data_IF_632518703609
#
_entry.id   IF_632518703609
#
_cell.length_a   1.000
_cell.length_b   1.000
_cell.length_c   1.000
_cell.angle_alpha   90.00
_cell.angle_beta   90.00
_cell.angle_gamma   90.00
#
_symmetry.space_group_name_H-M   'P 1'
#
loop_
_entity.id
_entity.type
_entity.pdbx_description
1 polymer ?
#
# COMPACT_ATOMS: atom_id res chain seq x y z
N UNK A 1 0.66 11.67 -8.79
CA UNK A 1 1.49 10.24 -8.39
C UNK A 1 -0.12 9.64 -7.73
N UNK A 2 0.34 8.27 -8.15
CA UNK A 2 -0.83 7.22 -7.25
C UNK A 2 0.11 7.22 -5.85
N UNK A 3 -0.89 6.88 -4.72
CA UNK A 3 0.03 6.60 -3.24
C UNK A 3 -0.66 5.06 -2.96
N UNK A 4 -0.48 4.09 -3.23
CA UNK A 4 -1.30 2.74 -3.36
C UNK A 4 -0.26 1.74 -1.86
N UNK A 5 -0.70 1.10 -1.28
CA UNK A 5 -0.04 0.47 -0.48
C UNK A 5 -0.90 -1.57 0.22
N UNK A 6 -0.56 -2.16 0.45
CA UNK A 6 -0.80 -3.47 1.57
C UNK A 6 -1.09 -3.46 2.59
N UNK A 7 -2.08 -3.57 3.45
CA UNK A 7 -2.49 -3.50 4.68
C UNK A 7 -2.54 -5.05 4.89
N UNK A 8 -2.01 -4.96 6.18
CA UNK A 8 -1.61 -6.70 6.79
C UNK A 8 -0.75 -6.66 8.35
N UNK A 9 -0.92 -7.92 8.90
CA UNK A 9 0.09 -8.27 9.55
C UNK A 9 0.35 -9.70 10.14
N UNK A 10 1.33 -10.53 9.86
CA UNK A 10 2.51 -9.67 9.25
C UNK A 10 2.43 -9.58 8.30
N UNK A 11 3.01 -8.25 7.77
CA UNK A 11 3.05 -8.06 6.27
C UNK A 11 4.15 -8.03 5.48
N UNK A 12 5.43 -8.23 6.43
CA UNK A 12 7.09 -8.47 6.16
C UNK A 12 7.44 -9.12 4.87
N UNK A 13 6.86 -10.37 4.52
CA UNK A 13 6.50 -11.40 2.97
C UNK A 13 5.70 -10.91 1.64
N UNK A 14 4.76 -9.85 2.39
CA UNK A 14 4.60 -9.35 1.13
C UNK A 14 5.12 -8.99 -0.15
N UNK A 15 4.64 -9.90 -1.56
CA UNK A 15 5.78 -9.33 -2.87
C UNK A 15 4.48 -8.39 -3.27
N UNK A 16 4.02 -7.91 -2.61
CA UNK A 16 2.67 -6.86 -3.45
C UNK A 16 3.35 -5.56 -3.82
N UNK A 17 4.73 -5.36 -2.66
CA UNK A 17 4.97 -3.78 -3.15
C UNK A 17 6.21 -4.12 -4.50
N UNK A 18 7.27 -5.06 -4.26
CA UNK A 18 8.01 -5.53 -5.76
C UNK A 18 7.41 -5.83 -6.88
N UNK A 19 5.92 -6.06 -7.01
CA UNK A 19 5.02 -6.28 -7.82
C UNK A 19 4.59 -4.97 -8.91
N UNK A 20 3.63 -4.21 -7.53
CA UNK A 20 3.44 -2.91 -7.91
C UNK A 20 4.35 -1.81 -8.33
N UNK A 21 5.66 -1.81 -7.87
CA UNK A 21 6.34 -0.62 -8.09
C UNK A 21 6.84 -1.16 -9.23
N UNK A 22 6.53 -2.40 -9.66
CA UNK A 22 7.71 -2.98 -11.10
C UNK A 22 6.29 -2.80 -12.16
N UNK A 23 5.53 -2.82 -12.03
CA UNK A 23 4.24 -2.52 -12.73
C UNK A 23 4.11 -0.73 -12.96
N UNK A 24 3.86 -0.28 -12.08
CA UNK A 24 4.36 1.45 -12.16
C UNK A 24 5.71 2.17 -13.47
N UNK A 25 6.83 0.84 -12.70
CA UNK A 25 7.35 1.59 -13.61
C UNK A 25 7.66 1.19 -14.94
N UNK A 26 6.86 0.00 -15.34
CA UNK A 26 6.88 -0.76 -16.72
C UNK A 26 6.05 -0.02 -17.50
N UNK A 27 4.92 1.04 -16.46
CA UNK A 27 3.69 1.43 -17.42
C UNK A 27 3.83 3.08 -17.11
N UNK A 28 5.33 3.63 -16.91
CA UNK A 28 5.31 4.98 -17.35
C UNK A 28 4.20 5.84 -16.12
N UNK A 29 3.73 5.06 -14.88
CA UNK A 29 2.67 5.85 -14.06
C UNK A 29 3.58 6.20 -13.31
N UNK A 30 3.28 7.32 -12.73
CA UNK A 30 4.27 7.97 -11.76
C UNK A 30 3.56 7.36 -10.45
N UNK A 31 3.98 6.56 -8.96
CA UNK A 31 3.52 6.08 -8.08
C UNK A 31 4.33 5.44 -7.04
N UNK A 32 3.76 5.25 -6.19
CA UNK A 32 4.72 4.83 -4.79
C UNK A 32 3.28 3.97 -4.51
N UNK A 33 3.66 2.42 -4.23
CA UNK A 33 3.03 1.53 -3.39
C UNK A 33 4.37 0.83 -2.11
N UNK A 34 3.77 0.87 -0.77
CA UNK A 34 3.68 0.47 0.16
C UNK A 34 3.36 -0.49 0.70
N UNK A 35 4.05 -1.70 1.88
CA UNK A 35 3.29 -2.10 3.10
C UNK A 35 3.37 -1.84 4.09
N UNK A 36 2.11 -1.70 4.93
CA UNK A 36 1.56 -0.98 6.00
C UNK A 36 1.43 -2.00 7.22
N UNK A 37 2.07 -2.56 8.25
CA UNK A 37 1.96 -3.39 9.68
C UNK A 37 0.76 -3.23 10.37
N UNK A 38 -0.49 -3.54 10.43
CA UNK A 38 -1.89 -2.80 10.35
C UNK A 38 -2.41 -4.14 11.09
N UNK A 39 -2.56 -4.38 12.39
CA UNK A 39 -3.61 -4.81 13.17
C UNK A 39 -4.94 -5.19 12.88
N UNK A 40 -5.88 -5.84 12.86
CA UNK A 40 -7.40 -5.67 12.54
C UNK A 40 -7.88 -4.47 13.79
N UNK A 41 -7.33 -4.11 14.96
CA UNK A 41 -7.98 -3.57 15.29
C UNK A 41 -7.61 -1.78 15.36
N UNK A 42 -6.52 -1.69 14.58
CA UNK A 42 -6.19 -0.61 14.10
C UNK A 42 -6.71 -0.24 12.61
N UNK A 43 -7.31 -0.65 12.11
CA UNK A 43 -7.48 -0.68 10.83
C UNK A 43 -7.98 0.66 10.83
N UNK A 44 -9.60 0.92 11.69
CA UNK A 44 -10.61 2.44 11.55
C UNK A 44 -9.07 3.44 11.75
N UNK A 45 -8.58 3.49 12.31
CA UNK A 45 -7.56 4.62 13.01
C UNK A 45 -6.59 4.80 11.23
N UNK A 46 -5.89 4.01 10.91
CA UNK A 46 -5.32 4.06 9.84
C UNK A 46 -5.58 4.26 8.62
N UNK A 47 -7.12 3.98 8.33
CA UNK A 47 -7.73 4.30 6.97
C UNK A 47 -8.38 5.76 7.21
N UNK A 48 -8.48 5.94 8.26
CA UNK A 48 -8.98 7.65 8.86
C UNK A 48 -7.77 8.62 8.63
N UNK A 49 -6.21 8.19 9.31
CA UNK A 49 -4.89 8.73 8.84
C UNK A 49 -4.78 9.36 7.51
N UNK A 50 -4.68 8.66 6.88
CA UNK A 50 -4.48 8.41 5.62
C UNK A 50 -5.25 8.28 3.94
N UNK A 51 -6.34 9.40 4.40
CA UNK A 51 -7.28 9.95 3.74
C UNK A 51 -6.62 10.32 1.89
N UNK A 52 -5.61 10.57 2.51
CA UNK A 52 -4.39 10.77 0.93
C UNK A 52 -4.57 9.93 0.04
N UNK A 53 -4.30 8.38 0.71
CA UNK A 53 -4.12 7.24 -0.54
C UNK A 53 -5.30 6.94 -1.51
N UNK A 54 -4.55 6.79 -2.16
CA UNK A 54 -5.45 6.66 -3.68
C UNK A 54 -6.17 5.04 -3.88
N UNK A 55 -5.70 4.22 -2.93
CA UNK A 55 -6.30 2.82 -2.87
C UNK A 55 -5.33 1.77 -1.74
N UNK A 56 -5.68 0.82 -1.49
CA UNK A 56 -5.21 -0.36 -0.27
C UNK A 56 -5.63 -1.54 -1.06
N UNK A 57 -4.73 -2.64 -1.22
CA UNK A 57 -4.87 -4.29 -1.18
C UNK A 57 -5.43 -5.02 0.13
#
# INVERSE_FOLDING_TARGET
>A
MIRAGVLGSPISHSLSPLIHTLAFDLLAIEGDYRAFEVVPADLEDFLSAHIEMTGFS
#
